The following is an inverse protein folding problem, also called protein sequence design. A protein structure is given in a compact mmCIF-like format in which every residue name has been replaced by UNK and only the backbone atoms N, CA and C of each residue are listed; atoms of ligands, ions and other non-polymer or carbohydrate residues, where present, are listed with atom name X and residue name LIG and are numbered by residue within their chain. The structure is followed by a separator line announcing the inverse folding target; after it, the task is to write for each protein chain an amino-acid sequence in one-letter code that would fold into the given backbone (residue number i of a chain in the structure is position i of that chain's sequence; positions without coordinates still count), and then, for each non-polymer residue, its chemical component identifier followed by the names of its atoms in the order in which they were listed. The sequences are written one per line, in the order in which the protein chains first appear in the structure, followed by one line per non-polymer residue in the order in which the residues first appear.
data_IF_865371736479
#
_entry.id   IF_865371736479
#
_cell.length_a   1.000
_cell.length_b   1.000
_cell.length_c   1.000
_cell.angle_alpha   90.00
_cell.angle_beta   90.00
_cell.angle_gamma   90.00
#
_symmetry.space_group_name_H-M   'P 1'
#
loop_
_entity.id
_entity.type
_entity.pdbx_description
1 polymer ?
#
# COMPACT_ATOMS: atom_id res chain seq x y z
N UNK A 1 -32.16 -50.13 9.32
CA UNK A 1 -31.88 -49.70 7.87
C UNK A 1 -31.80 -48.26 8.37
N UNK A 2 -31.78 -47.44 8.01
CA UNK A 2 -31.57 -46.03 7.75
C UNK A 2 -32.95 -45.65 7.17
N UNK A 3 -34.10 -45.05 7.58
CA UNK A 3 -35.36 -45.34 6.88
C UNK A 3 -34.65 -43.72 6.00
N UNK A 4 -35.80 -43.31 4.78
CA UNK A 4 -35.48 -42.38 3.74
C UNK A 4 -36.12 -41.33 4.75
N UNK A 5 -37.01 -41.00 5.47
CA UNK A 5 -36.86 -39.40 6.19
C UNK A 5 -35.97 -39.32 7.39
N UNK A 6 -35.30 -39.78 7.46
CA UNK A 6 -34.07 -39.48 8.80
C UNK A 6 -32.33 -38.81 7.62
N UNK A 7 -32.45 -39.85 6.12
CA UNK A 7 -31.15 -38.64 5.51
C UNK A 7 -31.84 -37.54 5.21
N UNK A 8 -33.24 -37.10 4.61
CA UNK A 8 -33.65 -36.11 3.93
C UNK A 8 -33.62 -35.18 5.24
N UNK A 9 -33.39 -34.83 6.79
CA UNK A 9 -33.46 -33.96 8.15
C UNK A 9 -32.06 -33.88 7.99
N UNK A 10 -31.35 -35.02 7.71
CA UNK A 10 -29.85 -35.13 7.99
C UNK A 10 -29.29 -33.94 6.81
N UNK A 11 -29.61 -34.87 5.66
CA UNK A 11 -29.34 -33.63 4.44
C UNK A 11 -29.86 -32.03 4.56
N UNK A 12 -30.74 -31.86 5.02
CA UNK A 12 -31.46 -30.41 5.41
C UNK A 12 -30.66 -29.81 6.57
N UNK A 13 -30.29 -30.11 7.63
CA UNK A 13 -29.07 -30.28 8.73
C UNK A 13 -28.01 -29.81 8.30
N UNK A 14 -27.55 -30.54 7.27
CA UNK A 14 -26.38 -30.35 6.76
C UNK A 14 -26.20 -28.65 6.01
N UNK A 15 -27.29 -28.91 4.90
CA UNK A 15 -27.30 -27.90 3.86
C UNK A 15 -27.50 -26.15 4.84
N UNK A 16 -28.09 -26.29 5.76
CA UNK A 16 -28.45 -25.13 7.06
C UNK A 16 -27.09 -24.65 7.39
N UNK A 17 -26.02 -25.50 7.91
CA UNK A 17 -25.05 -25.71 8.60
C UNK A 17 -23.77 -24.64 7.46
N UNK A 18 -24.01 -25.22 6.56
CA UNK A 18 -23.37 -24.96 5.51
C UNK A 18 -23.46 -23.31 5.01
N UNK A 19 -24.93 -22.82 4.76
CA UNK A 19 -25.25 -21.39 4.71
C UNK A 19 -24.62 -20.64 5.72
N UNK A 20 -24.99 -21.10 6.94
CA UNK A 20 -24.92 -20.39 7.99
C UNK A 20 -23.20 -19.78 7.84
N UNK A 21 -22.06 -20.89 7.71
CA UNK A 21 -20.86 -20.90 7.84
C UNK A 21 -20.46 -19.90 7.05
N UNK A 22 -21.10 -20.49 5.45
CA UNK A 22 -21.18 -18.80 4.68
C UNK A 22 -21.37 -17.76 4.79
N UNK A 23 -22.26 -18.22 5.60
CA UNK A 23 -22.58 -16.45 5.71
C UNK A 23 -21.71 -15.41 6.58
N UNK A 24 -21.41 -16.62 8.16
CA UNK A 24 -20.26 -16.12 8.74
C UNK A 24 -18.78 -15.62 8.74
N UNK A 25 -18.95 -16.46 7.26
CA UNK A 25 -17.06 -16.14 6.69
C UNK A 25 -17.46 -14.84 5.36
N UNK A 26 -18.27 -14.81 5.20
CA UNK A 26 -18.93 -13.31 4.14
C UNK A 26 -19.08 -12.53 5.09
N UNK A 27 -19.14 -12.48 6.46
CA UNK A 27 -19.45 -10.99 7.13
C UNK A 27 -18.07 -10.77 8.22
N UNK A 28 -17.75 -11.72 8.22
CA UNK A 28 -16.29 -11.56 8.60
C UNK A 28 -14.98 -11.29 7.66
N UNK A 29 -15.03 -11.41 6.11
CA UNK A 29 -14.92 -10.80 5.30
C UNK A 29 -14.78 -9.52 4.83
N UNK A 30 -16.01 -9.05 5.40
CA UNK A 30 -16.67 -7.81 5.25
C UNK A 30 -15.89 -6.46 6.09
N UNK A 31 -16.23 -7.89 7.34
CA UNK A 31 -15.67 -6.71 8.60
C UNK A 31 -13.86 -6.32 8.52
N UNK A 32 -13.19 -7.67 8.01
CA UNK A 32 -11.74 -7.55 7.60
C UNK A 32 -11.47 -6.16 6.56
N UNK A 33 -11.95 -6.43 5.47
CA UNK A 33 -12.11 -5.46 4.58
C UNK A 33 -12.36 -3.65 4.81
N UNK A 34 -13.64 -3.56 6.01
CA UNK A 34 -13.79 -2.30 7.01
C UNK A 34 -12.73 -2.28 7.26
N UNK A 35 -11.92 -2.58 8.50
CA UNK A 35 -10.99 -2.50 9.43
C UNK A 35 -9.67 -2.36 8.93
N UNK A 36 -9.44 -2.64 7.90
CA UNK A 36 -8.02 -2.53 7.59
C UNK A 36 -8.43 -1.43 6.28
N UNK A 37 -9.60 -1.02 5.62
CA UNK A 37 -9.56 0.48 5.44
C UNK A 37 -9.77 1.74 6.06
N UNK A 38 -10.02 1.14 7.31
CA UNK A 38 -10.54 2.16 8.63
C UNK A 38 -9.17 2.66 8.79
N UNK A 39 -8.26 1.72 9.00
CA UNK A 39 -6.91 1.72 9.54
C UNK A 39 -5.74 2.47 8.50
N UNK A 40 -5.88 2.16 7.11
CA UNK A 40 -5.23 3.00 6.54
C UNK A 40 -5.76 4.40 5.92
N UNK A 41 -7.36 4.62 6.22
CA UNK A 41 -7.87 5.96 6.48
C UNK A 41 -7.21 6.60 7.12
N UNK A 42 -7.25 6.49 8.59
CA UNK A 42 -6.32 6.76 9.49
C UNK A 42 -4.77 7.33 9.68
N UNK A 43 -3.89 6.42 9.04
CA UNK A 43 -2.80 6.58 8.66
C UNK A 43 -2.91 7.59 7.72
N UNK A 44 -3.67 7.62 6.16
CA UNK A 44 -3.68 9.10 5.16
C UNK A 44 -4.08 10.26 6.11
N UNK A 45 -5.08 10.13 6.94
CA UNK A 45 -5.45 11.75 7.42
C UNK A 45 -4.44 12.27 8.41
N UNK A 46 -3.59 11.63 8.97
CA UNK A 46 -2.32 11.81 10.17
C UNK A 46 -1.29 12.19 8.81
N UNK A 47 -1.01 11.31 7.83
CA UNK A 47 -0.03 12.10 7.16
C UNK A 47 -0.39 13.42 6.29
N UNK A 48 -1.44 13.20 5.64
CA UNK A 48 -2.47 15.19 5.19
C UNK A 48 -2.39 15.98 6.34
N UNK A 49 -2.61 15.68 7.64
CA UNK A 49 -2.91 16.48 8.75
C UNK A 49 -1.22 17.20 9.10
N UNK A 50 0.12 15.86 9.39
CA UNK A 50 1.39 16.80 9.65
C UNK A 50 1.56 17.76 8.59
N UNK A 51 1.27 16.98 7.44
CA UNK A 51 1.91 17.93 5.91
C UNK A 51 1.29 19.11 5.99
N UNK A 52 -0.17 19.51 5.87
CA UNK A 52 -0.64 20.45 5.85
C UNK A 52 -0.35 21.68 7.06
N UNK A 53 0.19 20.88 8.40
CA UNK A 53 1.01 21.68 9.20
C UNK A 53 2.17 22.77 8.68
N UNK A 54 2.89 21.67 7.71
CA UNK A 54 4.04 22.03 7.32
C UNK A 54 4.25 23.02 6.19
N UNK A 55 3.10 23.49 5.74
CA UNK A 55 2.68 23.93 4.49
C UNK A 55 1.73 25.61 4.86
N UNK A 56 1.63 25.65 5.99
CA UNK A 56 0.90 26.79 6.60
C UNK A 56 1.44 27.67 7.71
N UNK A 57 2.95 27.58 7.89
CA UNK A 57 3.67 28.37 8.63
C UNK A 57 5.16 28.74 8.31
N UNK A 58 4.83 29.95 8.01
CA UNK A 58 6.06 30.70 7.56
C UNK A 58 6.53 31.47 8.82
N UNK A 59 7.14 30.47 10.07
CA UNK A 59 7.46 30.54 11.26
C UNK A 59 7.98 29.56 12.36
N UNK A 60 9.33 29.04 11.82
CA UNK A 60 9.82 28.27 12.94
C UNK A 60 9.43 27.30 13.69
N UNK A 61 9.44 26.04 13.49
CA UNK A 61 10.38 24.67 13.51
C UNK A 61 9.65 23.75 12.54
N UNK A 62 10.73 23.31 11.94
CA UNK A 62 10.54 22.20 10.77
C UNK A 62 10.84 21.48 11.68
N UNK A 63 9.60 20.50 11.92
CA UNK A 63 10.08 18.89 12.51
C UNK A 63 10.26 18.26 11.00
N UNK A 64 11.41 18.23 11.48
CA UNK A 64 12.28 17.42 10.73
C UNK A 64 11.79 15.75 10.50
N UNK A 65 10.85 15.30 9.47
CA UNK A 65 10.63 13.96 9.70
C UNK A 65 11.60 13.50 9.69
N UNK A 66 12.65 13.02 10.99
CA UNK A 66 13.73 11.94 11.01
C UNK A 66 13.42 11.01 9.80
N UNK A 67 14.14 10.72 8.79
CA UNK A 67 13.95 9.22 8.11
C UNK A 67 15.01 8.11 8.90
N UNK A 68 14.53 7.13 9.06
CA UNK A 68 15.27 5.92 9.42
C UNK A 68 16.70 5.75 9.00
N UNK A 69 17.53 5.13 9.97
CA UNK A 69 18.93 4.80 9.11
C UNK A 69 18.99 4.04 8.20
N UNK A 70 17.69 3.02 8.30
CA UNK A 70 17.91 2.04 7.46
C UNK A 70 17.23 2.99 5.87
N UNK A 71 16.49 3.84 6.23
CA UNK A 71 15.73 4.12 4.76
C UNK A 71 16.99 5.36 4.25
N UNK A 72 17.54 6.05 5.16
CA UNK A 72 18.91 6.78 4.38
C UNK A 72 20.05 5.99 3.81
N UNK A 73 20.29 4.50 4.41
CA UNK A 73 21.01 3.52 3.71
C UNK A 73 20.61 3.40 2.08
N UNK A 74 19.37 3.12 2.33
CA UNK A 74 18.80 2.70 0.71
C UNK A 74 19.03 4.12 -0.33
N UNK A 75 19.25 4.92 0.16
CA UNK A 75 19.19 6.35 -0.68
C UNK A 75 19.64 6.28 -1.91
N UNK A 76 20.81 5.60 -2.39
CA UNK A 76 21.62 5.42 -3.53
C UNK A 76 20.82 3.81 -4.76
N UNK A 77 20.70 3.15 -3.90
CA UNK A 77 19.46 2.27 -4.15
C UNK A 77 18.04 2.79 -4.63
N UNK A 78 17.08 3.92 -4.45
CA UNK A 78 15.92 4.64 -4.95
C UNK A 78 16.55 5.78 -5.78
N UNK A 79 17.78 5.90 -5.77
CA UNK A 79 18.04 7.11 -6.58
C UNK A 79 18.69 6.44 -8.13
N UNK A 80 19.08 5.05 -7.84
CA UNK A 80 19.04 4.34 -9.48
C UNK A 80 17.72 3.96 -9.72
N UNK A 81 16.92 3.54 -9.45
CA UNK A 81 15.99 2.91 -9.67
C UNK A 81 14.88 4.46 -10.63
N UNK A 82 14.86 5.54 -9.17
CA UNK A 82 14.46 6.81 -9.67
C UNK A 82 15.09 7.75 -11.40
N UNK A 83 16.70 7.25 -11.49
CA UNK A 83 16.51 7.65 -12.74
C UNK A 83 15.87 6.59 -13.74
N UNK A 84 16.21 5.58 -13.09
CA UNK A 84 15.64 4.33 -14.91
C UNK A 84 14.33 5.02 -14.55
N UNK A 85 13.54 4.90 -14.17
CA UNK A 85 11.86 5.81 -14.60
C UNK A 85 11.94 6.84 -14.64
N UNK A 86 12.65 8.24 -14.99
CA UNK A 86 12.85 9.03 -15.22
C UNK A 86 11.72 10.11 -14.05
N UNK A 87 12.47 9.76 -12.44
CA UNK A 87 12.00 10.45 -11.22
C UNK A 87 12.63 10.42 -10.11
N UNK A 88 13.42 11.19 -10.88
CA UNK A 88 14.83 11.75 -10.04
C UNK A 88 14.49 12.74 -9.02
N UNK A 89 13.78 13.66 -9.47
CA UNK A 89 12.91 14.77 -8.75
C UNK A 89 12.40 14.20 -7.44
N UNK A 90 11.90 13.17 -7.56
CA UNK A 90 11.20 12.51 -6.19
C UNK A 90 11.87 11.84 -5.36
N UNK A 91 13.22 11.88 -5.32
CA UNK A 91 13.35 10.63 -4.70
C UNK A 91 13.40 10.84 -2.76
N UNK A 92 13.37 12.11 -2.72
CA UNK A 92 12.66 12.58 -1.26
C UNK A 92 11.54 11.84 -1.02
N UNK A 93 10.51 12.05 -1.93
CA UNK A 93 8.88 11.60 -1.61
C UNK A 93 9.27 9.61 -1.81
N UNK A 94 9.85 9.46 -2.30
CA UNK A 94 10.52 7.98 -2.39
C UNK A 94 10.72 7.23 -1.47
N UNK A 95 12.13 8.45 -0.58
CA UNK A 95 12.01 8.27 0.85
C UNK A 95 11.10 8.48 2.05
N UNK A 96 10.15 9.27 1.60
CA UNK A 96 8.96 9.12 2.60
C UNK A 96 7.97 7.97 2.13
N UNK A 97 7.72 7.74 1.10
CA UNK A 97 6.96 6.67 0.97
C UNK A 97 7.51 5.44 1.61
N UNK A 98 8.86 4.77 0.99
CA UNK A 98 9.42 3.19 2.66
C UNK A 98 9.51 3.95 4.06
N UNK A 99 9.57 5.10 4.33
CA UNK A 99 9.24 5.57 5.73
C UNK A 99 7.88 4.99 6.08
N UNK A 100 6.75 5.41 5.50
CA UNK A 100 6.08 5.36 5.66
C UNK A 100 5.32 3.60 5.83
N UNK A 101 5.78 3.01 4.62
CA UNK A 101 5.42 1.44 4.05
C UNK A 101 6.23 0.88 5.33
N UNK A 102 7.33 0.75 5.75
CA UNK A 102 8.14 -0.11 6.82
C UNK A 102 9.38 0.31 7.69
N UNK A 103 9.55 2.07 7.50
CA UNK A 103 10.80 2.70 7.73
C UNK A 103 11.76 1.77 7.51
N UNK A 104 11.87 1.03 5.98
CA UNK A 104 12.72 0.88 5.39
C UNK A 104 13.07 -0.37 6.29
N UNK A 105 12.04 -1.23 6.94
CA UNK A 105 12.65 -2.52 7.47
C UNK A 105 12.29 -4.09 6.76
N UNK A 106 12.72 -5.10 6.85
CA UNK A 106 11.78 -6.14 6.41
C UNK A 106 12.91 -6.11 5.39
N UNK A 107 11.87 -7.34 4.20
CA UNK A 107 12.48 -7.77 2.53
C UNK A 107 11.72 -7.10 1.56
N UNK A 108 10.87 -6.20 2.00
CA UNK A 108 9.81 -5.84 0.78
C UNK A 108 9.61 -4.10 1.50
N UNK A 109 10.84 -3.72 1.48
CA UNK A 109 11.02 -2.01 2.17
C UNK A 109 9.85 -1.10 1.90
N UNK A 110 9.08 -1.20 0.43
CA UNK A 110 8.25 -0.38 -0.22
C UNK A 110 6.90 -1.22 -0.42
N UNK A 111 6.67 -2.13 0.53
CA UNK A 111 5.17 -3.15 0.62
C UNK A 111 4.86 -2.99 -1.04
N UNK A 112 6.11 -3.21 -2.31
CA UNK A 112 5.52 -3.55 -3.03
C UNK A 112 5.27 -5.08 -3.55
N UNK A 113 4.63 -5.73 -2.94
CA UNK A 113 4.66 -7.97 -3.29
C UNK A 113 3.09 -7.47 -4.23
N UNK A 114 2.40 -6.72 -4.07
CA UNK A 114 1.11 -6.55 -4.61
C UNK A 114 1.30 -5.71 -5.87
N UNK A 115 2.24 -5.31 -6.47
CA UNK A 115 2.15 -4.57 -7.54
C UNK A 115 2.10 -5.00 -8.65
N UNK A 116 1.37 -4.48 -9.60
CA UNK A 116 1.46 -5.16 -11.14
C UNK A 116 2.45 -5.49 -11.70
N UNK A 117 4.13 -4.78 -11.07
CA UNK A 117 5.38 -4.60 -11.37
C UNK A 117 6.12 -5.65 -11.03
N UNK A 118 5.49 -6.14 -9.88
CA UNK A 118 6.03 -7.46 -9.06
C UNK A 118 6.16 -8.89 -10.11
N UNK A 119 7.15 -9.49 -10.96
CA UNK A 119 6.77 -10.51 -11.95
C UNK A 119 8.07 -11.43 -11.50
N UNK A 120 8.53 -11.25 -10.30
CA UNK A 120 9.46 -12.41 -9.48
C UNK A 120 8.97 -13.13 -8.40
N UNK A 121 8.36 -12.53 -7.49
CA UNK A 121 7.72 -13.05 -6.35
C UNK A 121 6.18 -12.87 -6.70
N UNK A 122 5.66 -13.90 -5.56
CA UNK A 122 4.08 -14.33 -5.27
C UNK A 122 3.58 -12.91 -5.07
N UNK A 123 2.63 -12.66 -5.82
CA UNK A 123 1.66 -11.27 -5.04
C UNK A 123 0.78 -11.50 -4.17
N UNK A 124 1.43 -11.73 -2.90
CA UNK A 124 0.86 -11.60 -1.68
C UNK A 124 1.85 -10.32 -0.74
N UNK A 125 0.87 -9.95 0.62
CA UNK A 125 1.85 -9.30 1.01
C UNK A 125 2.73 -10.21 1.93
N UNK A 126 3.62 -9.19 1.60
CA UNK A 126 5.08 -9.56 1.82
C UNK A 126 5.89 -10.74 1.34
N UNK A 127 5.63 -10.94 0.05
CA UNK A 127 5.89 -12.10 -0.65
C UNK A 127 7.12 -11.54 -1.51
N UNK A 128 7.51 -10.07 -1.83
CA UNK A 128 8.88 -9.85 -1.91
C UNK A 128 10.08 -10.11 -1.18
N UNK A 129 11.34 -11.06 -0.99
CA UNK A 129 11.97 -11.92 0.09
C UNK A 129 13.72 -11.07 -0.56
N UNK A 130 13.83 -10.09 -1.27
CA UNK A 130 14.48 -8.99 -1.85
C UNK A 130 14.40 -7.80 -2.08
N UNK A 131 15.25 -7.06 -0.68
CA UNK A 131 15.04 -5.52 -0.73
C UNK A 131 15.00 -4.30 -1.77
N UNK A 132 16.39 -5.02 -2.40
CA UNK A 132 16.60 -4.22 -3.43
C UNK A 132 15.47 -3.87 -4.76
N UNK A 133 14.66 -5.17 -5.26
CA UNK A 133 13.53 -5.94 -6.00
C UNK A 133 12.34 -4.90 -5.51
N UNK A 134 12.52 -4.92 -4.23
CA UNK A 134 11.10 -3.90 -3.69
C UNK A 134 11.40 -2.28 -4.16
N UNK A 135 12.07 -2.13 -3.74
CA UNK A 135 12.71 -0.62 -4.43
C UNK A 135 12.61 -0.84 -5.68
N UNK A 136 12.90 -1.26 -6.83
CA UNK A 136 12.61 -1.60 -7.87
C UNK A 136 11.24 -1.40 -8.30
N UNK A 137 10.69 -2.05 -7.60
CA UNK A 137 8.81 -3.02 -8.03
C UNK A 137 8.41 -1.30 -7.39
N UNK A 138 8.60 -0.71 -6.64
CA UNK A 138 8.03 0.70 -5.79
C UNK A 138 8.06 1.74 -6.50
N UNK A 139 9.42 1.87 -6.99
CA UNK A 139 9.84 2.96 -8.09
C UNK A 139 9.03 3.24 -9.29
N UNK A 140 8.89 1.84 -9.80
CA UNK A 140 8.18 1.64 -10.93
C UNK A 140 6.79 1.83 -10.90
N UNK A 141 6.37 1.42 -9.83
CA UNK A 141 4.63 1.71 -9.01
C UNK A 141 4.40 3.09 -8.88
N UNK A 142 5.34 3.61 -8.60
CA UNK A 142 4.86 5.01 -7.78
C UNK A 142 5.06 6.11 -9.67
N UNK A 143 6.12 5.58 -10.47
CA UNK A 143 6.12 6.75 -11.30
C UNK A 143 5.35 6.18 -12.05
N UNK A 144 3.97 5.24 -12.56
CA UNK A 144 2.65 4.97 -13.41
C UNK A 144 1.61 5.96 -12.84
N UNK A 145 1.92 5.89 -11.01
CA UNK A 145 1.00 6.76 -10.62
C UNK A 145 1.50 7.89 -11.14
N UNK A 146 2.68 8.73 -11.03
CA UNK A 146 2.96 10.04 -11.41
C UNK A 146 2.51 10.60 -12.93
N UNK A 147 2.47 9.24 -13.83
CA UNK A 147 1.79 9.57 -15.05
C UNK A 147 0.38 9.29 -15.36
N UNK A 148 0.04 8.31 -14.41
CA UNK A 148 -1.81 8.57 -14.75
C UNK A 148 -2.56 9.64 -13.88
N UNK A 149 -1.41 10.11 -12.88
CA UNK A 149 -2.10 11.44 -12.27
C UNK A 149 -1.78 12.52 -13.31
N UNK A 150 -0.65 12.71 -14.10
CA UNK A 150 -0.45 13.59 -14.87
C UNK A 150 0.38 14.82 -14.48
N UNK A 151 1.15 14.31 -13.26
CA UNK A 151 1.62 15.47 -12.36
C UNK A 151 2.67 15.82 -13.95
N UNK A 152 2.98 17.33 -13.32
CA UNK A 152 3.64 17.78 -15.10
C UNK A 152 5.08 18.23 -13.85
N UNK A 153 5.21 18.51 -12.51
CA UNK A 153 6.67 18.74 -12.35
C UNK A 153 6.44 18.40 -10.88
N UNK A 154 7.31 18.52 -9.92
CA UNK A 154 7.77 18.55 -8.37
C UNK A 154 6.97 19.14 -7.49
N UNK A 155 6.74 20.77 -8.05
CA UNK A 155 5.61 21.31 -7.45
C UNK A 155 3.74 21.27 -7.90
N UNK A 156 3.78 20.75 -8.34
CA UNK A 156 1.81 19.64 -8.79
C UNK A 156 1.48 19.00 -7.53
N UNK A 157 1.37 19.87 -6.73
CA UNK A 157 0.69 19.23 -5.65
C UNK A 157 -0.24 18.21 -5.01
N UNK A 158 -1.62 18.75 -5.97
CA UNK A 158 -2.67 18.36 -5.99
C UNK A 158 -2.41 17.25 -6.76
N UNK A 159 -1.90 17.06 -8.06
CA UNK A 159 -1.62 15.52 -8.58
C UNK A 159 -0.97 14.70 -8.03
N UNK A 160 0.47 14.97 -7.37
CA UNK A 160 1.11 14.66 -6.58
C UNK A 160 0.34 13.40 -5.61
N UNK A 161 -0.63 13.77 -4.79
CA UNK A 161 -1.18 13.62 -3.68
C UNK A 161 -2.59 12.84 -4.74
N UNK A 162 -2.71 12.92 -5.72
CA UNK A 162 -3.43 12.02 -6.37
C UNK A 162 -2.42 10.43 -6.65
N UNK A 163 -0.95 10.82 -7.02
CA UNK A 163 -0.22 10.21 -7.24
C UNK A 163 -0.33 9.01 -6.10
N UNK A 164 0.23 9.89 -5.15
CA UNK A 164 0.33 9.18 -3.77
C UNK A 164 -1.33 8.25 -3.04
N UNK A 165 -2.13 8.65 -3.49
CA UNK A 165 -3.43 7.77 -3.11
C UNK A 165 -3.39 6.63 -4.72
N UNK A 166 -3.24 6.77 -5.27
CA UNK A 166 -2.96 5.66 -6.46
C UNK A 166 -1.76 4.70 -6.37
N UNK A 167 -0.79 4.95 -5.56
CA UNK A 167 0.05 4.04 -5.05
C UNK A 167 -0.48 3.29 -3.79
N UNK A 168 -1.12 3.78 -2.73
CA UNK A 168 -1.45 2.97 -1.42
C UNK A 168 -2.77 2.09 -2.05
N UNK A 169 -3.46 2.54 -2.96
CA UNK A 169 -4.80 2.34 -3.30
C UNK A 169 -5.05 1.37 -4.68
N UNK A 170 -3.96 1.27 -5.21
CA UNK A 170 -3.76 1.05 -6.37
C UNK A 170 -3.66 2.04 -7.55
N UNK A 171 -3.26 1.67 -8.80
CA UNK A 171 -3.10 2.78 -9.45
C UNK A 171 -4.21 3.08 -10.72
N UNK A 172 -5.58 1.65 -10.54
CA UNK A 172 -6.73 2.18 -10.55
C UNK A 172 -7.75 3.21 -10.15
N UNK A 173 -7.29 3.77 -8.69
CA UNK A 173 -7.71 4.63 -8.44
C UNK A 173 -8.05 6.42 -9.20
N UNK A 174 -6.56 6.59 -9.70
CA UNK A 174 -6.60 7.24 -10.35
C UNK A 174 -7.55 7.78 -11.83
#
# INVERSE_FOLDING_TARGET
VVTQPAIKSTNRAIKTSIEVVKKSVSAMNTLFSFGTGLILLLVVTLFIGTFSVLAQDGGSSSEIVSLSEEVIAYEDTIRKYAKEYDIEDYVTLLQAIMMQESGGKGNDPMQASESGYNTKYPRVPNGITDPEYSIEVGTHTFSDCLKKAKVKDSSDTERIYLALQGYNYGSGYI
#
